data_IF_194978727022
#
_entry.id   IF_194978727022
#
_cell.length_a   1.000
_cell.length_b   1.000
_cell.length_c   1.000
_cell.angle_alpha   90.00
_cell.angle_beta   90.00
_cell.angle_gamma   90.00
#
_symmetry.space_group_name_H-M   'P 1'
#
loop_
_entity.id
_entity.type
_entity.pdbx_description
1 polymer ?
#
# COMPACT_ATOMS: atom_id res chain seq x y z
N UNK A 1 9.73 4.75 -1.72
CA UNK A 1 8.10 4.85 -2.13
C UNK A 1 7.82 6.52 -2.49
N UNK A 2 6.74 6.87 -2.60
CA UNK A 2 6.01 8.18 -2.74
C UNK A 2 5.04 8.74 -2.09
N UNK A 3 4.87 9.79 -1.29
CA UNK A 3 3.58 10.27 -0.85
C UNK A 3 3.25 10.79 -1.95
N UNK A 4 1.84 10.15 -3.13
CA UNK A 4 1.49 11.28 -4.16
C UNK A 4 0.75 12.65 -3.84
N UNK A 5 0.52 13.09 -4.60
CA UNK A 5 -0.34 14.55 -4.49
C UNK A 5 -1.57 14.25 -5.30
N UNK A 6 -1.16 13.57 -5.67
CA UNK A 6 -3.30 12.41 -5.90
C UNK A 6 -3.11 11.24 -5.50
N UNK A 7 -4.28 11.01 -5.32
CA UNK A 7 -4.88 9.75 -4.20
C UNK A 7 -5.96 9.35 -5.07
N UNK A 8 -5.45 8.25 -6.43
CA UNK A 8 -6.61 7.34 -6.46
C UNK A 8 -5.85 6.47 -7.63
N UNK A 9 -6.37 5.31 -7.40
CA UNK A 9 -6.36 3.68 -7.89
C UNK A 9 -5.54 3.86 -8.98
N UNK A 10 -5.77 4.67 -10.13
CA UNK A 10 -4.66 4.81 -11.50
C UNK A 10 -3.98 5.25 -11.20
N UNK A 11 -3.72 6.49 -10.51
CA UNK A 11 -2.26 7.22 -10.62
C UNK A 11 -1.66 6.08 -9.46
N UNK A 12 -2.10 5.53 -8.44
CA UNK A 12 -1.25 5.03 -7.33
C UNK A 12 -0.81 3.71 -8.23
N UNK A 13 -1.69 3.11 -9.17
CA UNK A 13 -0.99 1.88 -10.17
C UNK A 13 -0.03 2.42 -10.77
N UNK A 14 0.02 3.33 -11.72
CA UNK A 14 1.15 3.65 -12.53
C UNK A 14 2.39 4.77 -11.85
N UNK A 15 2.07 4.84 -10.11
CA UNK A 15 3.18 5.05 -9.45
C UNK A 15 4.04 3.70 -8.95
N UNK A 16 3.27 2.97 -8.63
CA UNK A 16 4.08 1.30 -8.39
C UNK A 16 4.30 0.94 -9.37
N UNK A 17 4.24 0.70 -10.09
CA UNK A 17 4.40 0.35 -11.99
C UNK A 17 5.90 0.97 -11.96
N UNK A 18 5.76 2.29 -11.82
CA UNK A 18 7.16 3.24 -12.02
C UNK A 18 8.48 2.55 -11.02
N UNK A 19 8.03 2.65 -9.38
CA UNK A 19 8.57 2.29 -8.74
C UNK A 19 9.41 0.66 -9.23
N UNK A 20 8.77 -0.39 -9.07
CA UNK A 20 8.67 -1.41 -9.63
C UNK A 20 9.65 -1.50 -10.87
N UNK A 21 9.28 -1.01 -11.65
CA UNK A 21 9.91 -0.87 -12.91
C UNK A 21 11.56 -0.25 -12.56
N UNK A 22 11.97 0.48 -11.50
CA UNK A 22 13.36 0.75 -11.30
C UNK A 22 13.81 -0.39 -10.43
N UNK A 23 13.10 -0.82 -9.14
CA UNK A 23 13.12 -1.77 -8.19
C UNK A 23 13.84 -2.68 -9.32
N UNK A 24 12.74 -3.60 -10.18
CA UNK A 24 13.33 -4.43 -10.82
C UNK A 24 14.30 -4.76 -12.22
N UNK A 25 14.22 -3.53 -12.77
CA UNK A 25 15.55 -3.33 -13.50
C UNK A 25 16.58 -3.28 -13.12
N UNK A 26 16.85 -2.78 -11.97
CA UNK A 26 18.52 -2.56 -11.45
C UNK A 26 18.90 -3.71 -9.91
N UNK A 27 17.63 -4.95 -10.11
CA UNK A 27 17.41 -5.51 -9.08
C UNK A 27 17.89 -5.50 -7.74
N UNK A 28 17.18 -4.65 -7.43
CA UNK A 28 17.21 -3.46 -5.69
C UNK A 28 16.52 -4.41 -5.08
N UNK A 29 17.53 -4.88 -3.86
CA UNK A 29 16.80 -5.75 -2.94
C UNK A 29 15.82 -5.02 -2.02
N UNK A 30 15.25 -3.84 -2.07
CA UNK A 30 13.75 -3.48 -1.51
C UNK A 30 12.74 -3.49 -1.50
N UNK A 31 11.69 -2.68 -1.19
CA UNK A 31 10.24 -2.81 -1.07
C UNK A 31 9.23 -1.21 -1.80
N UNK A 32 8.42 -1.70 -2.42
CA UNK A 32 7.75 -0.67 -3.08
C UNK A 32 6.63 -0.43 -2.23
N UNK A 33 6.29 1.10 -1.93
CA UNK A 33 4.66 1.56 -1.47
C UNK A 33 4.88 3.22 -1.51
N UNK A 34 3.62 2.85 -2.18
CA UNK A 34 2.50 4.70 -2.34
C UNK A 34 1.95 4.76 -1.61
N UNK A 35 2.52 5.86 -0.06
CA UNK A 35 1.82 6.19 0.84
C UNK A 35 0.20 7.06 0.78
N UNK A 36 -0.42 5.96 0.63
CA UNK A 36 -2.21 6.73 0.42
C UNK A 36 -3.17 6.07 1.15
N UNK A 37 -4.55 6.18 0.84
CA UNK A 37 -5.22 5.99 1.76
C UNK A 37 -5.13 4.15 1.23
N UNK A 38 -5.61 3.25 2.97
CA UNK A 38 -5.49 2.18 2.81
C UNK A 38 -6.13 1.46 1.61
N UNK A 39 -7.68 1.89 1.79
CA UNK A 39 -8.46 1.32 0.24
C UNK A 39 -7.83 1.56 -0.72
N UNK A 40 -7.35 2.94 -1.08
CA UNK A 40 -7.08 2.66 -2.20
C UNK A 40 -6.20 2.21 -2.86
N UNK A 41 -5.09 1.55 -1.92
CA UNK A 41 -3.92 0.80 -2.45
C UNK A 41 -4.56 -0.89 -2.35
N UNK A 42 -5.58 -1.05 -1.36
CA UNK A 42 -6.12 -2.54 -1.06
C UNK A 42 -6.61 -2.67 -3.05
N UNK A 43 -7.48 -1.41 -3.19
CA UNK A 43 -7.91 -1.83 -4.41
C UNK A 43 -7.20 -1.91 -5.90
N UNK A 44 -6.24 -0.83 -5.95
CA UNK A 44 -4.93 -0.81 -6.98
C UNK A 44 -4.39 -2.35 -7.26
N UNK A 45 -3.81 -2.76 -5.62
CA UNK A 45 -3.12 -4.08 -5.70
C UNK A 45 -4.18 -5.20 -5.95
N UNK A 46 -5.34 -5.16 -5.71
CA UNK A 46 -6.38 -6.00 -6.37
C UNK A 46 -6.31 -6.11 -7.83
N UNK A 47 -6.72 -5.12 -8.26
CA UNK A 47 -6.08 -5.04 -9.56
C UNK A 47 -5.26 -5.52 -10.50
N UNK A 48 -3.81 -5.91 -10.36
CA UNK A 48 -2.77 -6.11 -10.46
C UNK A 48 -1.57 -5.11 -9.93
N UNK A 49 -1.70 -4.15 -9.52
CA UNK A 49 -0.67 -3.06 -9.20
C UNK A 49 0.52 -3.60 -8.63
N UNK A 50 1.75 -3.64 -8.76
CA UNK A 50 2.45 -4.50 -7.99
C UNK A 50 3.01 -3.91 -6.56
N UNK A 51 2.51 -4.25 -5.32
CA UNK A 51 2.59 -3.79 -3.87
C UNK A 51 3.94 -4.87 -3.52
N UNK A 52 4.46 -4.05 -2.69
CA UNK A 52 5.35 -4.11 -1.54
C UNK A 52 5.02 -3.81 0.09
N UNK A 53 5.08 -3.15 0.78
CA UNK A 53 4.02 -2.67 1.79
C UNK A 53 2.93 -1.68 1.50
N UNK A 54 1.76 -1.68 2.15
CA UNK A 54 0.52 -1.21 2.45
C UNK A 54 0.95 0.07 3.59
N UNK A 55 0.50 1.33 2.84
CA UNK A 55 0.79 2.41 4.04
C UNK A 55 -0.70 2.32 4.72
N UNK A 56 -0.74 2.96 5.83
CA UNK A 56 -1.61 3.89 6.20
C UNK A 56 -1.71 5.09 7.51
N UNK A 57 -2.29 5.91 7.37
CA UNK A 57 -1.72 7.12 9.20
C UNK A 57 -2.72 6.43 10.26
N UNK A 58 -2.38 6.29 11.33
CA UNK A 58 -3.10 5.49 12.61
C UNK A 58 -3.09 6.38 13.50
N UNK A 59 -4.09 6.46 14.23
CA UNK A 59 -4.37 7.34 15.71
C UNK A 59 -4.43 6.21 16.72
N UNK A 60 -3.91 6.60 17.99
CA UNK A 60 -3.71 5.80 19.37
C UNK A 60 -5.49 5.83 19.79
N UNK A 61 -6.94 6.22 19.02
CA UNK A 61 -7.69 6.23 19.99
C UNK A 61 -8.68 5.88 18.37
N UNK A 62 -9.86 5.38 19.05
CA UNK A 62 -11.05 5.10 18.12
C UNK A 62 -11.73 6.23 16.82
N UNK A 63 -12.02 7.41 17.77
CA UNK A 63 -12.53 8.94 17.46
C UNK A 63 -11.47 9.47 16.39
N UNK A 64 -9.76 9.27 17.12
CA UNK A 64 -9.20 9.67 15.87
C UNK A 64 -9.10 8.85 14.93
N UNK A 65 -9.13 7.55 14.61
CA UNK A 65 -9.00 6.24 13.73
C UNK A 65 -9.98 6.79 12.37
N UNK A 66 -11.59 7.33 13.11
CA UNK A 66 -12.60 7.54 12.29
C UNK A 66 -12.21 8.79 11.50
N UNK A 67 -11.94 10.18 12.34
CA UNK A 67 -11.20 10.94 11.74
C UNK A 67 -10.06 10.72 10.30
N UNK A 68 -9.77 9.74 10.44
CA UNK A 68 -8.85 9.27 9.46
C UNK A 68 -9.56 8.32 8.47
N UNK A 69 -10.59 8.14 8.33
CA UNK A 69 -11.28 7.36 7.51
C UNK A 69 -11.23 5.43 7.58
N UNK A 70 -10.59 5.37 9.10
CA UNK A 70 -10.18 4.24 9.05
C UNK A 70 -10.80 3.21 10.16
N UNK A 71 -10.97 1.83 10.18
CA UNK A 71 -11.63 0.96 10.87
C UNK A 71 -10.68 -0.36 10.83
N UNK A 72 -10.44 -0.78 12.50
CA UNK A 72 -9.47 -1.86 12.49
C UNK A 72 -9.53 -2.98 11.55
N UNK A 73 -11.22 -3.66 11.09
CA UNK A 73 -11.17 -4.32 10.03
C UNK A 73 -10.46 -3.83 8.67
N UNK A 74 -10.57 -2.74 8.42
CA UNK A 74 -9.58 -2.42 6.75
C UNK A 74 -8.25 -2.87 7.33
N UNK A 75 -7.39 -2.73 8.26
CA UNK A 75 -6.03 -3.09 8.89
C UNK A 75 -6.27 -4.60 8.34
N UNK A 76 -6.83 -4.89 8.95
CA UNK A 76 -7.07 -6.71 8.87
C UNK A 76 -7.29 -7.18 7.28
N UNK A 77 -8.10 -7.09 6.79
CA UNK A 77 -7.96 -6.78 5.30
C UNK A 77 -7.09 -6.14 4.32
N UNK A 78 -5.82 -5.31 4.85
CA UNK A 78 -4.97 -4.87 4.30
C UNK A 78 -3.41 -5.65 4.47
N UNK A 79 -3.39 -6.13 6.03
CA UNK A 79 -2.75 -7.29 5.99
C UNK A 79 -2.73 -8.58 5.31
N UNK A 80 -3.99 -9.34 4.97
CA UNK A 80 -4.59 -9.98 4.22
C UNK A 80 -4.23 -10.20 2.86
N UNK A 81 -4.49 -8.57 2.32
CA UNK A 81 -4.46 -8.17 0.91
C UNK A 81 -2.28 -8.16 0.69
N UNK A 82 -1.76 -7.38 1.48
CA UNK A 82 -0.43 -7.84 1.71
C UNK A 82 -0.17 -8.91 1.44
N UNK A 83 -0.28 -10.08 2.78
CA UNK A 83 0.26 -11.34 2.44
C UNK A 83 -0.13 -12.38 1.08
N UNK A 84 -1.15 -11.84 0.59
CA UNK A 84 -1.82 -12.79 -0.74
C UNK A 84 -1.34 -12.31 -1.70
N UNK A 85 -0.94 -10.96 -2.08
CA UNK A 85 -0.63 -10.01 -3.22
C UNK A 85 0.82 -9.43 -3.52
N UNK A 86 0.93 -9.25 -1.91
CA UNK A 86 2.59 -8.21 -2.49
C UNK A 86 3.77 -8.97 -2.46
N UNK A 87 5.06 -8.56 -2.92
CA UNK A 87 6.05 -8.69 -3.28
C UNK A 87 6.81 -8.70 -1.62
N UNK A 88 6.62 -9.30 -0.91
CA UNK A 88 7.42 -9.43 0.83
C UNK A 88 8.15 -10.51 0.76
N UNK A 89 9.52 -9.93 1.37
CA UNK A 89 10.87 -11.16 1.82
C UNK A 89 9.96 -11.82 3.17
N UNK A 90 8.88 -11.11 3.65
CA UNK A 90 8.37 -11.99 5.46
C UNK A 90 6.99 -11.91 5.15
N UNK A 91 7.04 -12.36 6.44
CA UNK A 91 5.38 -11.81 6.68
C UNK A 91 4.47 -10.49 7.10
N UNK A 92 5.84 -9.43 7.70
CA UNK A 92 5.10 -7.95 7.68
C UNK A 92 5.39 -7.71 6.40
N UNK A 93 4.04 -6.85 5.98
CA UNK A 93 3.31 -6.45 4.92
C UNK A 93 2.72 -4.49 5.12
N UNK A 94 2.23 -3.86 6.50
CA UNK A 94 1.96 -2.94 6.84
C UNK A 94 3.15 -2.10 7.52
#
# INVERSE_FOLDING_TARGET
GVNPVTDDVENLSRVLDTIYGVIDKFNIPTQGCVLAHVTTQIEAIRRGAPGGLIFQSICGSEKGLKEFGVELAMLDEARAVGAEFNRIAGENCL
#
